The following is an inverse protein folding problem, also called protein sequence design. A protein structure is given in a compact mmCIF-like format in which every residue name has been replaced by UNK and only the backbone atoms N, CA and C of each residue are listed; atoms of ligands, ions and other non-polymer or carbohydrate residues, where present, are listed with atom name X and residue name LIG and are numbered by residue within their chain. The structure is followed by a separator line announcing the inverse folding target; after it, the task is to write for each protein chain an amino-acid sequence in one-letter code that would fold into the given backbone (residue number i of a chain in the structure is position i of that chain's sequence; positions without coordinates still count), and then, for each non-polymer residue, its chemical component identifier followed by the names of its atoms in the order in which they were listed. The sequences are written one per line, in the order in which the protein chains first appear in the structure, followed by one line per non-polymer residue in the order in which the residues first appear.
data_IF_235076750312
#
_entry.id   IF_235076750312
#
_cell.length_a   1.000
_cell.length_b   1.000
_cell.length_c   1.000
_cell.angle_alpha   90.00
_cell.angle_beta   90.00
_cell.angle_gamma   90.00
#
_symmetry.space_group_name_H-M   'P 1'
#
loop_
_entity.id
_entity.type
_entity.pdbx_description
1 polymer ?
#
# COMPACT_ATOMS: atom_id res chain seq x y z
N UNK A 1 19.25 -5.24 -9.40
CA UNK A 1 20.20 -3.81 -8.81
C UNK A 1 21.48 -3.94 -8.74
N UNK A 2 22.78 -4.27 -9.20
CA UNK A 2 24.01 -4.22 -8.77
C UNK A 2 24.17 -3.72 -7.63
N UNK A 3 25.26 -3.79 -6.49
CA UNK A 3 25.66 -2.85 -5.17
C UNK A 3 25.74 -1.26 -5.48
N UNK A 4 26.57 -0.82 -6.93
CA UNK A 4 27.04 0.64 -7.00
C UNK A 4 25.73 1.12 -7.35
N UNK A 5 25.02 0.70 -8.60
CA UNK A 5 23.82 1.33 -8.47
C UNK A 5 22.59 1.64 -8.33
N UNK A 6 22.14 0.94 -7.05
CA UNK A 6 21.60 1.73 -5.87
C UNK A 6 22.30 3.03 -5.08
N UNK A 7 23.90 2.52 -5.05
CA UNK A 7 24.52 3.75 -4.58
C UNK A 7 24.46 5.19 -5.29
N UNK A 8 24.39 5.13 -6.34
CA UNK A 8 24.64 6.25 -7.48
C UNK A 8 23.40 6.78 -7.51
N UNK A 9 22.03 6.13 -7.60
CA UNK A 9 20.86 6.35 -7.15
C UNK A 9 20.58 7.15 -6.28
N UNK A 10 20.93 6.57 -4.83
CA UNK A 10 20.24 7.31 -3.97
C UNK A 10 21.34 8.60 -3.71
N UNK A 11 23.09 8.76 -4.12
CA UNK A 11 23.28 9.55 -4.38
C UNK A 11 23.31 11.15 -5.10
N UNK A 12 22.65 10.92 -6.42
CA UNK A 12 21.92 11.70 -7.12
C UNK A 12 20.95 11.88 -6.97
N UNK A 13 19.59 11.29 -5.93
CA UNK A 13 18.45 11.69 -5.18
C UNK A 13 18.74 13.01 -4.11
N UNK A 14 19.41 12.31 -3.76
CA UNK A 14 20.21 13.71 -2.84
C UNK A 14 19.99 14.66 -3.43
N UNK A 15 21.04 15.07 -4.34
CA UNK A 15 21.77 16.38 -5.13
C UNK A 15 20.30 16.33 -6.09
N UNK A 16 19.45 15.84 -6.64
CA UNK A 16 18.37 16.56 -7.24
C UNK A 16 16.96 16.04 -6.96
N UNK A 17 16.50 15.72 -5.89
CA UNK A 17 15.07 15.67 -4.92
C UNK A 17 15.91 15.67 -3.62
N UNK A 18 16.20 16.88 -2.85
CA UNK A 18 16.41 16.82 -1.02
C UNK A 18 15.23 16.08 -0.48
N UNK A 19 14.14 15.81 -1.09
CA UNK A 19 12.62 15.27 -0.29
C UNK A 19 12.40 14.34 -1.13
N UNK A 20 12.78 12.94 -1.04
CA UNK A 20 11.99 12.08 -1.56
C UNK A 20 11.65 10.54 -0.46
N UNK A 21 10.41 10.45 -0.85
CA UNK A 21 9.27 8.98 -0.44
C UNK A 21 9.75 7.83 -0.89
N UNK A 22 10.65 6.83 -0.98
CA UNK A 22 10.90 5.66 -1.30
C UNK A 22 10.18 4.47 -0.60
N UNK A 23 9.78 3.94 -1.18
CA UNK A 23 8.75 2.83 -1.04
C UNK A 23 9.09 1.54 -1.78
N UNK A 24 9.40 0.38 -0.76
CA UNK A 24 9.85 -0.97 -1.62
C UNK A 24 8.99 -2.23 -0.52
N UNK A 25 9.07 -3.60 -0.91
CA UNK A 25 8.78 -4.84 0.05
C UNK A 25 9.44 -4.64 1.04
N UNK A 26 8.48 -5.34 2.22
CA UNK A 26 9.33 -5.26 3.40
C UNK A 26 10.38 -6.45 3.54
N UNK A 27 10.56 -7.13 2.80
CA UNK A 27 11.45 -8.25 2.31
C UNK A 27 12.61 -7.29 1.52
N UNK A 28 12.51 -6.58 1.08
CA UNK A 28 13.61 -6.21 0.07
C UNK A 28 13.93 -5.18 0.90
N UNK A 29 13.12 -4.39 1.41
CA UNK A 29 14.21 -3.23 2.96
C UNK A 29 14.63 -4.33 3.95
N UNK A 30 14.32 -5.30 4.18
CA UNK A 30 15.46 -5.62 5.08
C UNK A 30 16.53 -5.87 4.72
N UNK A 31 16.79 -6.58 3.03
CA UNK A 31 17.35 -6.74 2.58
C UNK A 31 18.25 -5.50 1.98
N UNK A 32 17.81 -4.58 1.53
CA UNK A 32 18.43 -3.32 1.60
C UNK A 32 18.96 -2.56 2.53
N UNK A 33 18.53 -2.50 3.58
CA UNK A 33 19.30 -1.97 4.95
C UNK A 33 20.70 -2.70 5.48
N UNK A 34 20.32 -4.51 4.96
CA UNK A 34 21.94 -4.89 5.04
C UNK A 34 22.81 -4.55 3.88
N UNK A 35 22.07 -4.35 3.14
CA UNK A 35 23.55 -4.06 1.67
C UNK A 35 23.40 -2.49 1.20
N UNK A 36 22.79 -1.17 1.82
CA UNK A 36 22.10 0.23 1.32
C UNK A 36 23.58 1.18 1.19
N UNK A 37 23.80 1.11 0.32
CA UNK A 37 24.42 2.27 -0.21
C UNK A 37 24.15 3.70 0.35
N UNK A 38 23.25 3.43 0.93
CA UNK A 38 22.44 4.74 1.87
C UNK A 38 22.89 4.84 3.02
N UNK A 39 23.16 3.66 3.81
CA UNK A 39 23.89 3.43 5.31
C UNK A 39 24.94 3.90 4.57
N UNK A 40 26.12 3.13 3.85
CA UNK A 40 27.14 3.11 3.17
C UNK A 40 27.52 4.92 3.25
N UNK A 41 26.97 5.36 2.25
CA UNK A 41 26.86 6.59 1.92
C UNK A 41 26.60 7.98 3.00
N UNK A 42 26.17 7.23 4.35
CA UNK A 42 25.59 8.03 5.29
C UNK A 42 24.64 8.87 4.82
N UNK A 43 24.00 8.86 3.75
CA UNK A 43 22.27 9.30 3.82
C UNK A 43 21.44 9.07 5.15
N UNK A 44 21.47 10.46 5.53
CA UNK A 44 19.83 10.54 6.93
C UNK A 44 18.80 9.89 6.26
N UNK A 45 18.42 8.91 6.57
CA UNK A 45 16.78 8.59 6.43
C UNK A 45 16.09 7.84 7.73
N UNK A 46 14.84 7.86 7.53
CA UNK A 46 13.82 7.54 8.54
C UNK A 46 13.68 6.04 7.73
N UNK A 47 13.19 5.07 8.59
CA UNK A 47 12.33 3.76 8.00
C UNK A 47 11.06 4.01 8.75
N UNK A 48 10.02 3.47 7.66
CA UNK A 48 8.55 3.62 8.17
C UNK A 48 8.23 2.26 7.80
N UNK A 49 8.19 1.87 9.21
CA UNK A 49 7.54 0.14 8.93
C UNK A 49 5.99 -0.22 9.57
N UNK A 50 5.20 -0.69 9.50
CA UNK A 50 3.78 -1.29 9.69
C UNK A 50 4.45 -1.97 11.17
N UNK A 51 5.30 -2.41 11.87
CA UNK A 51 5.20 -2.95 12.88
C UNK A 51 5.39 -1.77 14.14
N UNK A 52 5.71 -0.71 13.69
CA UNK A 52 5.77 0.55 14.92
C UNK A 52 4.68 1.60 14.83
N UNK A 53 3.58 1.41 14.57
CA UNK A 53 2.42 2.77 14.59
C UNK A 53 2.27 3.46 15.39
N UNK A 54 3.24 3.60 16.24
CA UNK A 54 3.58 5.00 17.35
C UNK A 54 4.07 5.74 16.75
N UNK A 55 5.20 5.56 15.66
CA UNK A 55 6.56 6.23 15.39
C UNK A 55 5.91 6.54 14.05
N UNK A 56 5.20 5.79 13.42
CA UNK A 56 5.06 6.24 11.71
C UNK A 56 4.01 7.37 11.82
N UNK A 57 3.15 7.98 12.65
CA UNK A 57 2.64 9.34 12.00
C UNK A 57 3.72 9.97 12.77
N UNK A 58 4.66 9.92 13.52
CA UNK A 58 5.85 11.03 13.65
C UNK A 58 6.72 10.88 12.36
N UNK A 59 7.07 10.00 12.31
CA UNK A 59 7.89 10.21 10.78
C UNK A 59 7.27 10.57 9.54
N UNK A 60 6.01 10.66 9.57
CA UNK A 60 5.33 10.52 8.04
C UNK A 60 5.41 12.61 8.65
N UNK A 61 4.68 12.43 10.01
CA UNK A 61 4.43 14.25 9.95
C UNK A 61 6.22 15.01 9.33
N UNK A 62 7.08 14.46 9.60
CA UNK A 62 8.60 14.44 9.52
C UNK A 62 9.26 14.63 7.80
N UNK A 63 7.85 13.66 7.17
CA UNK A 63 8.59 13.31 5.95
C UNK A 63 8.51 14.56 4.85
N UNK A 64 7.96 15.47 5.16
CA UNK A 64 8.09 16.95 4.39
C UNK A 64 9.20 17.85 4.48
N UNK A 65 10.08 17.79 5.39
CA UNK A 65 11.26 18.81 5.83
C UNK A 65 11.83 18.77 4.71
N UNK A 66 12.74 19.12 4.45
CA UNK A 66 14.08 19.82 3.80
C UNK A 66 15.01 18.45 3.96
N UNK A 67 15.70 18.13 2.86
CA UNK A 67 16.80 17.00 3.12
C UNK A 67 16.11 15.76 3.80
N UNK A 68 14.70 15.12 4.64
CA UNK A 68 14.48 14.25 4.82
C UNK A 68 14.07 12.89 3.77
N UNK A 69 14.85 11.68 3.98
CA UNK A 69 14.48 11.22 3.28
C UNK A 69 13.74 9.83 3.62
N UNK A 70 12.74 9.54 3.32
CA UNK A 70 12.21 8.11 4.03
C UNK A 70 12.07 7.07 3.51
N UNK A 71 12.39 5.86 3.66
CA UNK A 71 12.27 4.71 3.38
C UNK A 71 10.59 3.84 3.66
N UNK A 72 9.82 3.35 3.32
CA UNK A 72 8.33 3.14 3.56
C UNK A 72 7.99 2.26 2.91
N UNK A 73 7.19 1.15 3.59
CA UNK A 73 6.57 -0.16 2.74
C UNK A 73 4.93 0.75 1.91
N UNK A 74 4.99 -0.02 0.85
CA UNK A 74 3.69 0.69 0.16
C UNK A 74 2.36 0.74 0.82
N UNK A 75 2.20 0.79 2.05
CA UNK A 75 1.04 0.84 2.94
C UNK A 75 1.29 1.40 4.37
N UNK A 76 2.24 2.11 4.43
CA UNK A 76 2.71 2.62 5.40
C UNK A 76 2.53 4.13 4.92
N UNK A 77 1.89 4.75 6.05
CA UNK A 77 1.48 6.13 6.29
C UNK A 77 0.28 6.82 5.76
N UNK A 78 -0.52 5.71 5.13
CA UNK A 78 -2.05 5.84 4.81
C UNK A 78 -2.65 6.54 5.38
N UNK A 79 -3.20 7.66 5.17
CA UNK A 79 -4.19 8.73 6.18
C UNK A 79 -3.34 9.49 6.97
N UNK A 80 -2.54 9.57 6.96
CA UNK A 80 -1.67 11.25 7.15
C UNK A 80 -1.07 11.73 5.74
N UNK A 81 -1.49 12.80 6.24
CA UNK A 81 -0.67 14.00 4.93
C UNK A 81 0.73 14.23 5.05
N UNK A 82 1.60 14.41 4.57
CA UNK A 82 2.80 14.78 3.87
C UNK A 82 2.67 16.35 4.07
N UNK A 83 2.76 17.42 5.11
CA UNK A 83 2.80 18.75 4.93
C UNK A 83 4.85 18.73 4.77
N UNK A 84 4.85 19.90 3.44
CA UNK A 84 6.21 20.39 3.09
C UNK A 84 6.83 21.32 4.08
N UNK A 85 7.91 21.01 4.33
CA UNK A 85 8.49 21.91 6.26
C UNK A 85 8.51 20.92 6.80
N UNK A 86 7.57 20.14 6.97
CA UNK A 86 7.11 19.60 7.69
C UNK A 86 5.70 19.74 8.85
N UNK A 87 5.44 19.01 9.96
CA UNK A 87 3.82 19.70 10.46
C UNK A 87 4.54 20.41 11.90
N UNK A 88 4.11 21.71 11.85
CA UNK A 88 4.65 22.48 12.94
C UNK A 88 3.80 22.00 13.79
N UNK A 89 2.82 21.68 13.85
CA UNK A 89 2.35 20.84 15.81
C UNK A 89 2.72 19.96 16.28
N UNK A 90 2.98 19.06 15.20
CA UNK A 90 4.17 17.30 15.88
C UNK A 90 4.99 17.70 16.40
N UNK A 91 6.04 18.24 15.32
CA UNK A 91 7.09 19.05 15.51
C UNK A 91 7.59 20.24 16.96
N UNK A 92 6.79 21.19 17.50
CA UNK A 92 6.07 21.56 18.72
C UNK A 92 6.68 20.74 19.93
N UNK A 93 5.41 19.53 19.93
CA UNK A 93 4.96 18.86 20.51
C UNK A 93 6.61 17.87 21.62
N UNK A 94 7.21 17.46 19.98
CA UNK A 94 8.58 16.46 20.20
C UNK A 94 9.35 17.98 21.12
N UNK A 95 9.35 19.07 20.46
CA UNK A 95 10.45 19.76 21.32
C UNK A 95 9.95 20.50 22.57
N UNK A 96 9.34 20.72 22.84
CA UNK A 96 8.43 20.64 24.71
C UNK A 96 8.71 19.32 25.41
N UNK A 97 8.38 18.20 24.75
CA UNK A 97 8.95 17.38 25.47
C UNK A 97 10.58 17.05 26.07
N UNK A 98 11.41 17.17 24.47
CA UNK A 98 12.71 17.76 25.15
C UNK A 98 13.12 18.46 26.03
N UNK A 99 12.78 19.78 26.00
CA UNK A 99 12.84 20.95 27.11
C UNK A 99 12.35 20.51 28.28
N UNK A 100 10.77 20.06 28.40
CA UNK A 100 10.17 19.64 29.77
C UNK A 100 11.46 18.57 30.59
N UNK A 101 12.02 17.57 29.85
CA UNK A 101 12.84 16.54 30.11
C UNK A 101 14.28 17.29 30.63
N UNK A 102 14.64 18.01 30.02
CA UNK A 102 15.96 18.82 30.40
C UNK A 102 15.81 19.40 31.61
N UNK A 103 14.81 20.17 31.51
CA UNK A 103 14.30 21.31 32.36
C UNK A 103 14.22 20.58 34.11
N UNK A 104 13.32 18.93 33.67
CA UNK A 104 12.59 18.37 34.75
C UNK A 104 11.78 19.15 35.21
N UNK A 105 10.81 20.06 34.18
CA UNK A 105 9.17 20.65 34.67
C UNK A 105 9.13 20.97 33.56
N UNK A 106 7.48 21.18 33.92
CA UNK A 106 6.35 21.11 32.66
C UNK A 106 6.60 22.41 32.36
N UNK A 107 6.17 22.76 31.10
CA UNK A 107 6.11 24.29 30.87
C UNK A 107 5.16 24.80 30.33
N UNK A 108 5.07 25.98 30.86
CA UNK A 108 3.33 26.82 30.99
C UNK A 108 3.06 27.17 29.62
N UNK A 109 1.89 27.14 29.37
CA UNK A 109 1.24 28.11 28.48
C UNK A 109 1.62 29.10 27.19
N UNK A 110 2.31 30.09 27.92
CA UNK A 110 2.87 31.22 27.41
C UNK A 110 4.09 30.55 26.64
N UNK A 111 5.16 29.67 27.07
CA UNK A 111 6.29 29.07 26.83
C UNK A 111 6.15 27.96 25.54
N UNK A 112 5.18 27.42 25.61
CA UNK A 112 4.73 26.29 24.76
C UNK A 112 4.00 26.78 23.48
N UNK A 113 3.29 28.34 23.72
CA UNK A 113 3.16 28.92 22.70
C UNK A 113 4.33 29.54 22.08
N UNK A 114 5.78 29.84 22.29
CA UNK A 114 6.62 30.66 21.69
C UNK A 114 7.14 29.69 21.01
N UNK A 115 7.33 28.25 21.72
CA UNK A 115 7.55 27.34 21.25
C UNK A 115 7.02 26.88 19.44
N UNK A 116 5.81 26.87 19.75
CA UNK A 116 4.87 26.34 18.39
C UNK A 116 5.35 27.59 17.59
N UNK A 117 5.34 29.11 17.65
CA UNK A 117 5.14 30.20 17.02
C UNK A 117 7.26 30.11 16.49
N UNK A 118 8.20 29.93 17.38
CA UNK A 118 9.03 29.76 16.79
C UNK A 118 9.10 28.64 15.42
N UNK A 119 8.48 27.03 15.82
CA UNK A 119 8.91 26.32 15.23
C UNK A 119 7.89 26.52 13.61
N UNK A 120 6.88 26.94 13.85
CA UNK A 120 5.99 27.26 12.60
C UNK A 120 6.60 28.01 12.00
N UNK A 121 7.48 29.24 12.17
CA UNK A 121 8.36 30.11 11.61
C UNK A 121 9.21 28.90 10.57
N UNK A 122 10.26 28.43 11.14
CA UNK A 122 11.00 27.23 10.57
C UNK A 122 10.10 26.57 9.71
N UNK A 123 9.56 25.93 9.57
CA UNK A 123 8.59 25.52 9.15
C UNK A 123 7.96 26.01 7.77
N UNK A 124 7.99 26.95 7.62
CA UNK A 124 7.23 28.07 6.76
C UNK A 124 8.44 28.40 5.77
N UNK A 125 9.48 28.59 6.64
CA UNK A 125 10.46 28.73 5.90
C UNK A 125 11.56 27.54 4.53
N UNK A 126 11.43 26.31 5.72
CA UNK A 126 11.78 25.05 4.65
C UNK A 126 10.45 24.50 3.44
N UNK A 127 9.29 24.91 3.76
CA UNK A 127 8.31 25.00 3.31
C UNK A 127 8.37 25.19 1.89
N UNK A 128 8.93 27.09 1.99
CA UNK A 128 9.14 27.89 0.82
C UNK A 128 10.41 27.47 -0.19
N UNK A 129 11.52 26.66 0.88
CA UNK A 129 12.65 26.43 0.46
C UNK A 129 12.16 24.45 -0.44
N UNK A 130 11.32 24.04 0.03
CA UNK A 130 11.12 22.66 -0.97
C UNK A 130 10.68 23.03 -2.03
N UNK A 131 9.48 23.55 -1.91
CA UNK A 131 8.93 24.00 -2.93
C UNK A 131 9.63 24.76 -4.29
N UNK A 132 10.34 25.35 -4.05
CA UNK A 132 11.47 26.13 -4.63
C UNK A 132 12.35 25.15 -5.46
N UNK A 133 12.63 24.30 -5.01
CA UNK A 133 13.18 22.70 -5.46
C UNK A 133 12.19 21.74 -5.88
N UNK A 134 10.98 21.80 -6.09
CA UNK A 134 10.27 21.01 -6.76
C UNK A 134 9.03 20.15 -6.11
N UNK A 135 9.20 20.64 -4.82
CA UNK A 135 8.55 19.57 -3.75
C UNK A 135 8.91 18.53 -3.33
N UNK A 136 8.05 17.12 -3.11
CA UNK A 136 8.12 16.49 -2.48
C UNK A 136 8.24 15.17 -3.80
N UNK A 137 9.23 14.66 -4.19
CA UNK A 137 9.59 13.39 -4.81
C UNK A 137 9.26 12.04 -4.50
N UNK A 138 8.13 11.79 -4.85
CA UNK A 138 7.94 10.00 -4.42
C UNK A 138 8.67 8.80 -5.54
N UNK A 139 9.25 7.99 -5.02
CA UNK A 139 9.70 7.06 -5.83
C UNK A 139 9.64 6.01 -5.70
N UNK A 140 9.08 4.75 -6.91
CA UNK A 140 8.61 4.01 -6.95
C UNK A 140 9.25 2.94 -7.10
N UNK A 141 9.32 1.48 -6.38
CA UNK A 141 10.65 0.58 -6.85
C UNK A 141 9.98 -1.03 -7.76
N UNK A 142 8.50 -0.31 -7.30
CA UNK A 142 7.83 -1.57 -8.16
C UNK A 142 6.53 -0.99 -8.56
N UNK A 143 5.93 -1.67 -9.00
CA UNK A 143 4.31 -1.29 -9.60
C UNK A 143 3.51 -2.18 -8.67
N UNK A 144 2.31 -2.20 -8.19
CA UNK A 144 1.44 -3.17 -7.80
C UNK A 144 0.40 -3.17 -8.51
N UNK A 145 -0.13 -4.60 -8.23
CA UNK A 145 -1.34 -5.36 -8.99
C UNK A 145 -2.11 -4.16 -9.22
N UNK A 146 -2.54 -2.93 -9.13
CA UNK A 146 -3.61 -1.74 -8.70
C UNK A 146 -3.09 -0.91 -9.02
N UNK A 147 -3.31 -0.53 -10.00
CA UNK A 147 -3.26 0.85 -10.75
C UNK A 147 -3.82 2.02 -9.23
N UNK A 148 -4.75 2.20 -8.80
CA UNK A 148 -5.29 2.42 -7.21
C UNK A 148 -4.38 2.57 -6.67
N UNK A 149 -3.73 1.70 -6.32
CA UNK A 149 -2.58 1.59 -5.19
C UNK A 149 -1.46 2.72 -5.80
N UNK A 150 -0.90 2.44 -6.76
CA UNK A 150 -0.03 3.40 -7.66
C UNK A 150 -0.36 4.88 -7.30
N UNK A 151 -1.96 5.14 -8.26
CA UNK A 151 -2.01 6.60 -7.72
C UNK A 151 -2.37 6.98 -6.40
N UNK A 152 -2.15 6.39 -5.43
CA UNK A 152 -2.74 7.02 -4.11
C UNK A 152 -0.89 7.07 -3.88
N UNK A 153 0.28 6.30 -4.25
CA UNK A 153 1.54 6.33 -3.62
C UNK A 153 2.29 7.90 -4.74
N UNK A 154 1.75 7.72 -6.33
CA UNK A 154 2.16 8.80 -6.55
C UNK A 154 0.84 10.19 -6.17
N UNK A 155 -0.33 10.15 -5.50
CA UNK A 155 -0.50 11.37 -4.46
C UNK A 155 -0.55 11.76 -3.02
N UNK A 156 0.87 11.14 -3.06
CA UNK A 156 1.25 11.59 -2.00
C UNK A 156 2.48 13.19 -2.07
N UNK A 157 2.81 12.96 -3.25
CA UNK A 157 2.91 14.30 -3.71
C UNK A 157 2.04 14.90 -4.64
N UNK A 158 2.12 16.79 -4.40
CA UNK A 158 1.25 17.52 -5.07
C UNK A 158 0.34 17.49 -4.37
N UNK A 159 0.38 17.88 -3.23
CA UNK A 159 -0.71 18.05 -2.06
C UNK A 159 -1.32 19.36 -1.69
N UNK A 160 -2.42 19.79 -1.51
CA UNK A 160 -2.73 20.93 -1.22
C UNK A 160 -2.43 22.65 -1.95
N UNK A 161 -2.00 21.92 -3.51
CA UNK A 161 -2.26 22.71 -4.26
C UNK A 161 -0.17 22.86 -4.49
N UNK A 162 0.71 22.47 -3.54
CA UNK A 162 2.23 22.40 -4.03
C UNK A 162 2.52 21.45 -4.74
N UNK A 163 4.11 22.21 -5.51
CA UNK A 163 4.51 20.98 -6.32
C UNK A 163 4.91 19.67 -5.71
N UNK A 164 5.02 19.02 -6.74
CA UNK A 164 5.43 17.47 -6.63
C UNK A 164 5.83 16.40 -8.06
N UNK A 165 6.52 15.78 -7.64
CA UNK A 165 6.76 14.60 -8.72
C UNK A 165 6.81 13.71 -8.11
N UNK A 166 6.89 12.09 -9.00
CA UNK A 166 6.84 10.70 -9.03
C UNK A 166 7.37 10.44 -9.78
N UNK A 167 7.93 9.21 -9.29
CA UNK A 167 9.52 8.06 -10.81
C UNK A 167 8.73 7.01 -9.97
N UNK A 168 9.00 5.99 -11.34
CA UNK A 168 9.08 4.79 -10.86
C UNK A 168 10.03 3.86 -11.73
N UNK A 169 11.21 2.89 -11.02
CA UNK A 169 12.43 2.81 -11.21
C UNK A 169 11.71 0.84 -11.42
N UNK A 170 11.39 0.16 -12.31
CA UNK A 170 10.85 -1.09 -12.44
C UNK A 170 11.83 -2.15 -12.97
N UNK A 171 11.98 -3.30 -12.52
CA UNK A 171 12.60 -4.37 -13.55
C UNK A 171 12.32 -5.36 -14.02
N UNK A 172 12.61 -5.97 -15.00
CA UNK A 172 11.86 -6.80 -15.66
C UNK A 172 11.42 -8.37 -15.13
N UNK A 173 12.07 -8.25 -13.64
CA UNK A 173 12.32 -9.51 -12.97
C UNK A 173 10.59 -9.16 -11.97
N UNK A 174 10.49 -7.62 -11.98
CA UNK A 174 9.37 -8.00 -11.22
C UNK A 174 8.16 -8.25 -10.88
N UNK A 175 7.23 -9.01 -10.33
CA UNK A 175 6.17 -10.05 -10.43
C UNK A 175 5.47 -9.71 -11.76
N UNK A 176 5.14 -8.77 -11.20
CA UNK A 176 3.58 -7.97 -12.28
C UNK A 176 4.44 -8.01 -14.35
N UNK A 177 5.71 -8.54 -14.33
CA UNK A 177 6.46 -8.19 -15.48
C UNK A 177 6.68 -9.13 -15.85
N UNK A 178 7.09 -10.43 -14.88
CA UNK A 178 6.98 -11.64 -15.08
C UNK A 178 5.99 -12.65 -15.68
N UNK A 179 4.68 -11.90 -14.81
CA UNK A 179 3.47 -12.90 -15.00
C UNK A 179 3.04 -12.38 -16.46
N UNK A 180 3.05 -11.44 -16.95
CA UNK A 180 2.33 -10.49 -18.30
C UNK A 180 3.08 -10.50 -18.92
N UNK A 181 4.39 -9.91 -19.25
CA UNK A 181 5.28 -9.28 -20.12
C UNK A 181 6.72 -9.70 -19.93
N UNK A 182 7.68 -10.24 -19.65
CA UNK A 182 8.92 -10.41 -19.13
C UNK A 182 9.09 -10.77 -20.54
N UNK A 183 8.33 -12.35 -21.44
CA UNK A 183 8.45 -13.36 -22.15
C UNK A 183 8.48 -12.37 -24.07
N UNK A 184 7.67 -11.53 -24.15
CA UNK A 184 7.35 -10.34 -25.18
C UNK A 184 8.71 -9.38 -25.10
N UNK A 185 8.75 -8.80 -23.98
CA UNK A 185 9.84 -7.80 -23.45
C UNK A 185 11.18 -8.10 -23.93
N UNK A 186 11.60 -9.19 -23.18
CA UNK A 186 13.16 -10.00 -23.35
C UNK A 186 13.02 -10.69 -24.92
N UNK A 187 12.13 -11.01 -25.68
CA UNK A 187 12.46 -11.11 -26.88
C UNK A 187 12.56 -10.00 -28.06
N UNK A 188 12.28 -8.57 -27.56
CA UNK A 188 12.18 -6.99 -28.15
C UNK A 188 13.80 -6.59 -27.88
N UNK A 189 14.22 -7.21 -26.43
CA UNK A 189 15.32 -6.56 -26.21
C UNK A 189 16.53 -8.14 -27.01
N UNK A 190 16.29 -8.92 -27.44
CA UNK A 190 17.22 -10.02 -28.26
C UNK A 190 17.51 -9.10 -29.33
N UNK A 191 16.55 -8.45 -29.80
CA UNK A 191 16.30 -7.64 -31.22
C UNK A 191 17.29 -6.57 -31.48
N UNK A 192 18.83 -6.91 -32.33
CA UNK A 192 19.64 -6.41 -32.95
C UNK A 192 19.74 -4.78 -33.17
N UNK A 193 18.61 -4.12 -32.74
CA UNK A 193 18.24 -2.97 -33.74
C UNK A 193 18.19 -2.21 -31.72
N UNK A 194 18.46 -2.85 -30.82
CA UNK A 194 18.62 -1.44 -28.94
C UNK A 194 19.88 -1.96 -28.92
N UNK A 195 20.80 -1.33 -29.32
CA UNK A 195 22.45 -1.43 -29.04
C UNK A 195 21.82 -0.92 -27.32
N UNK A 196 21.64 -1.39 -26.17
CA UNK A 196 21.13 -0.97 -24.95
C UNK A 196 22.57 -0.99 -24.58
N UNK A 197 23.44 0.15 -23.83
CA UNK A 197 24.26 -0.23 -22.81
C UNK A 197 23.91 -0.53 -21.20
N UNK A 198 24.60 -1.68 -21.04
CA UNK A 198 24.55 -2.31 -19.20
C UNK A 198 24.37 -0.87 -18.91
N UNK A 199 23.53 -0.78 -17.82
CA UNK A 199 22.95 0.43 -16.99
C UNK A 199 22.16 1.49 -17.55
N UNK A 200 21.53 1.55 -18.43
CA UNK A 200 20.90 2.77 -19.11
C UNK A 200 19.23 2.31 -18.52
N UNK A 201 18.58 3.33 -18.00
CA UNK A 201 17.19 3.21 -18.32
C UNK A 201 16.35 3.22 -19.17
N UNK A 202 15.92 2.38 -19.91
CA UNK A 202 15.00 1.86 -20.46
C UNK A 202 14.03 2.71 -21.13
N UNK A 203 13.43 3.84 -20.98
CA UNK A 203 12.25 4.99 -21.01
C UNK A 203 11.72 4.90 -22.07
N UNK A 204 10.62 4.36 -22.40
CA UNK A 204 10.08 3.84 -23.51
C UNK A 204 8.25 4.23 -24.32
N UNK A 205 7.45 5.13 -24.08
CA UNK A 205 6.25 4.82 -24.39
C UNK A 205 5.48 3.85 -24.08
N UNK A 206 6.17 2.96 -25.09
CA UNK A 206 5.40 1.22 -25.39
C UNK A 206 5.78 0.88 -24.45
N UNK A 207 6.66 0.97 -23.73
CA UNK A 207 7.06 -0.08 -22.49
C UNK A 207 6.06 0.40 -21.12
N UNK A 208 5.69 1.33 -21.05
CA UNK A 208 4.42 2.05 -19.74
C UNK A 208 3.25 1.83 -20.13
N UNK A 209 2.84 1.55 -22.00
CA UNK A 209 1.22 1.24 -22.13
C UNK A 209 1.13 -0.41 -21.73
N UNK A 210 2.85 -1.29 -22.02
CA UNK A 210 2.51 -2.43 -21.72
C UNK A 210 2.19 -2.96 -20.04
N UNK A 211 3.04 -2.18 -19.29
CA UNK A 211 2.78 -2.44 -18.17
C UNK A 211 1.50 -1.98 -17.75
N UNK A 212 0.93 -0.94 -17.99
CA UNK A 212 -0.90 -0.27 -18.11
C UNK A 212 -1.09 -1.64 -18.41
N UNK A 213 -1.55 -2.02 -19.59
CA UNK A 213 -1.88 -3.54 -19.83
C UNK A 213 -1.71 -4.54 -19.45
N UNK A 214 -0.46 -4.90 -18.46
CA UNK A 214 -0.46 -5.79 -17.72
C UNK A 214 -1.11 -5.97 -16.10
N UNK A 215 -1.35 -4.48 -15.76
CA UNK A 215 -2.18 -4.38 -14.49
C UNK A 215 -3.47 -4.66 -14.77
N UNK A 216 -3.97 -4.07 -16.05
CA UNK A 216 -5.93 -4.08 -16.17
C UNK A 216 -5.76 -5.80 -16.29
N UNK A 217 -4.97 -6.39 -16.76
CA UNK A 217 -5.06 -7.79 -16.94
C UNK A 217 -5.32 -8.59 -15.30
N UNK A 218 -4.30 -8.06 -14.36
CA UNK A 218 -4.45 -8.41 -12.93
C UNK A 218 -5.23 -8.16 -12.10
N UNK A 219 -5.66 -6.74 -12.72
CA UNK A 219 -7.32 -6.22 -12.04
C UNK A 219 -8.42 -6.73 -12.29
N UNK A 220 -8.02 -7.27 -13.61
CA UNK A 220 -9.44 -8.14 -14.12
C UNK A 220 -9.45 -9.70 -13.29
N UNK A 221 -8.30 -10.30 -13.43
CA UNK A 221 -7.91 -11.51 -13.09
C UNK A 221 -9.04 -11.56 -11.31
N UNK A 222 -8.13 -10.40 -10.51
CA UNK A 222 -8.31 -10.83 -8.90
C UNK A 222 -9.59 -10.08 -8.48
N UNK A 223 -10.48 -9.43 -9.57
CA UNK A 223 -12.13 -9.19 -9.70
C UNK A 223 -12.46 -9.97 -10.18
N UNK A 224 -12.14 -10.83 -11.04
CA UNK A 224 -12.93 -12.69 -10.91
C UNK A 224 -12.96 -13.56 -10.07
N UNK A 225 -11.99 -13.86 -9.19
CA UNK A 225 -11.44 -14.32 -8.18
C UNK A 225 -12.27 -13.60 -6.84
N UNK A 226 -12.33 -12.84 -6.73
CA UNK A 226 -13.53 -11.80 -5.30
C UNK A 226 -15.06 -12.24 -6.18
N UNK A 227 -15.42 -12.36 -7.48
CA UNK A 227 -16.48 -12.75 -7.34
C UNK A 227 -16.84 -13.83 -7.20
N UNK A 228 -15.99 -14.62 -7.95
CA UNK A 228 -16.20 -15.89 -7.46
C UNK A 228 -16.20 -16.42 -5.68
N UNK A 229 -15.75 -16.01 -5.21
CA UNK A 229 -15.83 -16.14 -3.63
C UNK A 229 -16.95 -15.33 -3.47
N UNK A 230 -17.15 -14.21 -3.76
CA UNK A 230 -18.52 -13.77 -3.21
C UNK A 230 -20.11 -14.28 -3.60
N UNK A 231 -20.05 -15.47 -4.69
CA UNK A 231 -20.80 -16.32 -5.12
C UNK A 231 -20.88 -17.59 -3.45
N UNK A 232 -19.81 -17.67 -3.58
CA UNK A 232 -19.58 -18.99 -2.90
C UNK A 232 -20.24 -18.48 -1.11
N UNK A 233 -20.16 -17.56 -0.68
CA UNK A 233 -20.12 -16.43 0.28
C UNK A 233 -21.66 -16.42 0.48
N UNK A 234 -22.14 -15.94 -0.61
CA UNK A 234 -23.78 -15.87 -0.63
C UNK A 234 -24.16 -17.16 -0.60
N UNK A 235 -23.87 -17.97 -1.33
CA UNK A 235 -24.60 -19.30 -1.00
C UNK A 235 -24.59 -19.95 0.29
N UNK A 236 -23.53 -19.65 1.26
CA UNK A 236 -23.07 -20.17 2.83
C UNK A 236 -23.85 -19.33 3.45
N UNK A 237 -24.21 -17.85 3.14
CA UNK A 237 -24.83 -16.66 4.01
C UNK A 237 -26.29 -17.25 3.62
N UNK A 238 -26.93 -17.57 2.56
CA UNK A 238 -28.02 -17.61 2.96
C UNK A 238 -28.59 -19.44 3.42
N UNK A 239 -27.56 -20.14 2.99
CA UNK A 239 -27.83 -21.75 4.06
C UNK A 239 -27.66 -21.34 5.65
N UNK A 240 -26.84 -19.96 6.52
CA UNK A 240 -26.93 -19.47 7.95
C UNK A 240 -28.24 -19.19 7.92
N UNK A 241 -28.64 -18.17 6.97
CA UNK A 241 -30.24 -17.45 7.40
C UNK A 241 -31.33 -18.61 7.77
N UNK A 242 -31.19 -19.29 6.75
CA UNK A 242 -32.47 -20.26 6.75
C UNK A 242 -32.28 -21.19 8.25
N UNK A 243 -31.01 -21.53 8.26
CA UNK A 243 -30.87 -22.09 9.50
C UNK A 243 -31.09 -21.88 11.02
N UNK A 244 -30.52 -20.04 10.85
CA UNK A 244 -31.24 -19.12 12.04
C UNK A 244 -32.49 -18.89 12.29
N UNK A 245 -32.97 -18.77 10.90
CA UNK A 245 -34.46 -18.71 10.92
C UNK A 245 -35.62 -19.74 11.72
N UNK A 246 -35.11 -20.96 11.05
CA UNK A 246 -35.39 -22.20 11.59
C UNK A 246 -35.37 -22.09 13.10
N UNK A 247 -34.20 -21.76 13.65
CA UNK A 247 -33.45 -21.77 15.18
C UNK A 247 -34.63 -20.75 15.75
N UNK A 248 -34.74 -19.49 15.03
CA UNK A 248 -35.40 -18.72 15.82
C UNK A 248 -36.95 -18.88 15.81
N UNK A 249 -37.38 -19.71 15.03
CA UNK A 249 -39.60 -20.14 14.89
C UNK A 249 -39.34 -21.35 16.25
N UNK A 250 -38.05 -21.99 16.41
CA UNK A 250 -38.14 -22.98 17.38
C UNK A 250 -38.23 -22.01 18.28
N UNK A 251 -37.45 -21.36 18.91
CA UNK A 251 -37.08 -20.38 20.05
C UNK A 251 -38.29 -19.50 20.25
N UNK A 252 -38.83 -19.28 20.01
CA UNK A 252 -40.24 -18.40 19.60
C UNK A 252 -41.96 -19.47 19.91
N UNK A 253 -40.93 -20.95 19.93
CA UNK A 253 -42.73 -22.02 20.32
C UNK A 253 -43.77 -21.70 19.20
N UNK A 254 -43.42 -21.17 17.99
CA UNK A 254 -44.17 -21.43 17.19
C UNK A 254 -44.58 -22.39 16.58
N UNK A 255 -45.60 -23.09 16.28
CA UNK A 255 -45.98 -24.59 15.88
C UNK A 255 -44.89 -25.28 15.73
N UNK A 256 -44.27 -25.81 16.49
CA UNK A 256 -43.47 -26.61 16.77
C UNK A 256 -43.73 -28.19 15.99
N UNK A 257 -45.22 -28.43 15.86
CA UNK A 257 -45.62 -30.04 15.55
C UNK A 257 -45.87 -29.28 14.11
N UNK A 258 -46.33 -28.36 14.04
CA UNK A 258 -46.16 -28.18 12.20
C UNK A 258 -44.70 -28.53 11.88
N UNK A 259 -43.95 -27.54 12.16
CA UNK A 259 -42.70 -27.98 11.65
C UNK A 259 -41.85 -29.09 11.47
N UNK A 260 -41.99 -30.16 12.29
CA UNK A 260 -41.40 -31.74 12.57
C UNK A 260 -42.53 -32.42 11.59
N UNK A 261 -43.51 -32.17 11.57
CA UNK A 261 -44.32 -32.53 10.45
C UNK A 261 -44.08 -32.30 8.95
N UNK A 262 -43.87 -31.05 8.87
CA UNK A 262 -42.95 -30.87 7.56
C UNK A 262 -41.98 -31.21 7.20
N UNK A 263 -41.20 -31.27 7.76
CA UNK A 263 -39.47 -31.70 7.91
C UNK A 263 -39.99 -33.23 7.56
N UNK A 264 -40.67 -33.98 8.09
CA UNK A 264 -40.75 -35.42 8.26
C UNK A 264 -41.40 -36.24 6.85
N UNK A 265 -42.21 -35.23 6.12
CA UNK A 265 -43.03 -35.40 5.19
C UNK A 265 -41.69 -34.57 3.85
N UNK A 266 -40.82 -34.00 3.80
CA UNK A 266 -40.10 -33.63 2.80
C UNK A 266 -39.19 -34.70 3.03
N UNK A 267 -38.34 -35.23 4.06
CA UNK A 267 -37.64 -36.63 4.20
C UNK A 267 -38.34 -37.83 3.61
N UNK A 268 -39.83 -37.98 4.11
CA UNK A 268 -40.45 -39.09 3.17
C UNK A 268 -40.49 -39.11 1.49
N UNK A 269 -40.77 -37.94 0.90
CA UNK A 269 -41.15 -37.95 -0.65
C UNK A 269 -39.27 -37.55 -0.78
N UNK A 270 -38.39 -37.37 0.26
CA UNK A 270 -36.94 -37.51 -0.64
C UNK A 270 -36.52 -38.75 -0.86
N UNK A 271 -36.85 -39.40 0.30
CA UNK A 271 -36.58 -41.26 0.26
C UNK A 271 -37.40 -41.75 -1.11
N UNK A 272 -38.64 -41.30 -0.92
CA UNK A 272 -39.88 -42.12 -1.90
C UNK A 272 -38.94 -41.94 -3.17
N UNK A 273 -38.75 -40.45 -3.99
CA UNK A 273 -37.61 -39.97 -5.15
C UNK A 273 -36.12 -40.54 -4.94
N UNK A 274 -35.89 -41.08 -4.24
CA UNK A 274 -34.59 -41.49 -4.33
C UNK A 274 -34.28 -43.26 -4.34
N UNK A 275 -35.55 -43.93 -4.02
CA UNK A 275 -35.45 -45.09 -3.70
C UNK A 275 -36.56 -45.61 -4.73
N UNK A 276 -37.99 -45.16 -4.65
CA UNK A 276 -38.91 -45.68 -5.62
C UNK A 276 -38.55 -45.03 -7.52
N UNK A 277 -38.65 -46.52 -7.73
CA UNK A 277 -38.72 -45.88 -9.27
C UNK A 277 -39.61 -45.57 -9.69
N UNK A 278 -40.05 -44.81 -10.67
CA UNK A 278 -41.43 -44.25 -11.43
C UNK A 278 -41.84 -45.47 -11.62
N UNK A 279 -41.90 -46.72 -11.88
CA UNK A 279 -42.70 -48.08 -12.35
C UNK A 279 -43.34 -48.83 -11.08
N UNK A 280 -43.04 -48.64 -9.61
CA UNK A 280 -43.45 -49.00 -8.07
C UNK A 280 -42.47 -50.12 -7.79
N UNK A 281 -41.16 -50.25 -8.66
CA UNK A 281 -40.51 -51.03 -8.46
C UNK A 281 -39.28 -50.45 -7.68
N UNK A 282 -39.07 -51.02 -6.22
CA UNK A 282 -37.98 -50.32 -5.54
C UNK A 282 -37.16 -51.31 -6.03
N UNK A 283 -35.93 -49.90 -6.15
CA UNK A 283 -34.30 -50.49 -6.22
C UNK A 283 -33.65 -51.04 -5.17
N UNK A 284 -33.11 -52.21 -6.13
CA UNK A 284 -32.13 -52.94 -4.83
C UNK A 284 -31.20 -52.14 -4.35
#
# INVERSE_FOLDING_TARGET
LQEPEVSEVLVSLKTQAPNALLTFRVEEILRLLRTIAAVKAGVPHNVLNAKYHEQEARIVAQAGRKGAVTIATNMAGRGTDILLGGNPQALAEDTVRVEETARQAPLDEPQRRAILARVKQVCDREHQDVVAVGGLHVLGTERHESRRIDNQLRGRSGRQGDPGSSRFYLSLEDDLMRIFGSDRIARLMEFKWFQWEEGMPIEHPWITKSIETAQRRVEAQNFDIRKQLLEYDNTMNRQREVIYEQRRRILEGIDLRGLVMDIASEIAEDLLDAFASKDGQPQA
#
